data_IF_512675715364
#
_entry.id   IF_512675715364
#
_cell.length_a   1.000
_cell.length_b   1.000
_cell.length_c   1.000
_cell.angle_alpha   90.00
_cell.angle_beta   90.00
_cell.angle_gamma   90.00
#
_symmetry.space_group_name_H-M   'P 1'
#
loop_
_entity.id
_entity.type
_entity.pdbx_description
1 polymer ?
#
# COMPACT_ATOMS: atom_id res chain seq x y z
N UNK A 1 -5.49 -15.98 2.03
CA UNK A 1 -6.11 -15.93 0.68
C UNK A 1 -4.87 -16.20 -0.15
N UNK A 2 -4.65 -16.62 -1.87
CA UNK A 2 -4.13 -17.17 -2.42
C UNK A 2 -4.14 -16.35 -3.80
N UNK A 3 -3.45 -15.68 -4.76
CA UNK A 3 -2.90 -14.75 -5.78
C UNK A 3 -4.36 -15.13 -6.24
N UNK A 4 -4.58 -15.84 -7.12
CA UNK A 4 -6.19 -16.06 -7.78
C UNK A 4 -7.37 -14.90 -7.42
N UNK A 5 -7.70 -15.54 -5.86
CA UNK A 5 -8.60 -14.58 -4.95
C UNK A 5 -8.27 -13.17 -4.98
N UNK A 6 -6.87 -12.71 -4.76
CA UNK A 6 -7.13 -11.60 -4.83
C UNK A 6 -6.78 -10.46 -6.25
N UNK A 7 -6.62 -11.39 -7.56
CA UNK A 7 -7.27 -10.66 -8.82
C UNK A 7 -8.15 -10.72 -8.76
N UNK A 8 -9.23 -11.95 -8.24
CA UNK A 8 -10.56 -12.23 -8.74
C UNK A 8 -11.66 -10.55 -7.96
N UNK A 9 -11.05 -10.55 -6.76
CA UNK A 9 -11.15 -9.27 -5.95
C UNK A 9 -11.53 -8.14 -7.05
N UNK A 10 -10.03 -7.76 -7.24
CA UNK A 10 -9.89 -6.69 -7.72
C UNK A 10 -10.55 -7.05 -9.11
N UNK A 11 -11.22 -7.74 -9.72
CA UNK A 11 -11.49 -7.95 -11.27
C UNK A 11 -12.58 -7.44 -11.05
N UNK A 12 -13.72 -7.86 -9.87
CA UNK A 12 -14.92 -7.35 -9.85
C UNK A 12 -15.19 -5.95 -9.05
N UNK A 13 -14.04 -5.10 -8.64
CA UNK A 13 -14.25 -3.95 -8.59
C UNK A 13 -13.78 -3.22 -9.51
N UNK A 14 -12.81 -3.93 -10.47
CA UNK A 14 -12.71 -3.06 -12.06
C UNK A 14 -14.11 -3.02 -12.38
N UNK A 15 -14.81 -3.98 -12.46
CA UNK A 15 -16.21 -4.13 -12.74
C UNK A 15 -17.64 -3.54 -13.06
N UNK A 16 -17.59 -3.08 -11.43
CA UNK A 16 -18.01 -2.06 -10.89
C UNK A 16 -17.60 -0.35 -11.19
N UNK A 17 -16.30 -0.14 -11.22
CA UNK A 17 -16.42 1.02 -11.70
C UNK A 17 -16.54 1.18 -13.12
N UNK A 18 -16.46 0.41 -13.59
CA UNK A 18 -16.33 -0.06 -15.37
C UNK A 18 -17.48 0.53 -15.46
N UNK A 19 -19.01 0.09 -14.68
CA UNK A 19 -20.17 -0.14 -14.77
C UNK A 19 -20.41 1.36 -14.23
N UNK A 20 -20.02 2.24 -13.44
CA UNK A 20 -20.00 4.25 -13.11
C UNK A 20 -20.62 3.38 -11.11
N UNK A 21 -20.19 2.47 -10.64
CA UNK A 21 -21.14 2.14 -9.38
C UNK A 21 -20.31 2.74 -8.61
N UNK A 22 -19.15 2.97 -8.48
CA UNK A 22 -17.84 3.66 -7.85
C UNK A 22 -17.37 5.17 -8.56
N UNK A 23 -17.38 5.90 -7.91
CA UNK A 23 -17.98 7.69 -8.07
C UNK A 23 -16.57 8.51 -7.73
N UNK A 24 -15.65 7.73 -7.11
CA UNK A 24 -13.95 7.73 -6.73
C UNK A 24 -12.73 7.12 -7.45
N UNK A 25 -11.63 7.79 -7.47
CA UNK A 25 -10.65 6.89 -7.86
C UNK A 25 -10.69 5.50 -7.18
N UNK A 26 -10.15 4.93 -7.87
CA UNK A 26 -9.69 3.45 -7.36
C UNK A 26 -8.55 3.53 -8.04
N UNK A 27 -7.52 2.73 -7.05
CA UNK A 27 -6.37 1.86 -7.50
C UNK A 27 -5.83 1.06 -7.53
N UNK A 28 -5.59 -0.15 -9.07
CA UNK A 28 -5.95 -1.79 -8.61
C UNK A 28 -4.64 -2.13 -8.23
N UNK A 29 -3.86 -2.88 -8.19
CA UNK A 29 -2.40 -3.41 -8.02
C UNK A 29 -2.66 -4.64 -9.42
N UNK A 30 -2.25 -5.71 -9.23
CA UNK A 30 -1.84 -6.93 -10.19
C UNK A 30 -0.59 -6.85 -10.52
N UNK A 31 0.38 -8.09 -10.34
CA UNK A 31 1.59 -8.43 -10.60
C UNK A 31 2.12 -8.43 -9.54
N UNK A 32 2.27 -8.25 -7.75
CA UNK A 32 2.35 -8.15 -6.61
C UNK A 32 2.02 -8.87 -5.82
N UNK A 33 0.89 -9.78 -6.51
CA UNK A 33 0.18 -10.95 -5.09
C UNK A 33 1.34 -11.76 -4.33
N UNK A 34 2.08 -12.52 -4.96
CA UNK A 34 2.96 -13.58 -4.76
C UNK A 34 4.08 -12.81 -3.57
N UNK A 35 4.35 -11.62 -4.09
CA UNK A 35 5.43 -10.89 -3.11
C UNK A 35 4.25 -10.28 -2.01
N UNK A 36 3.61 -10.01 -2.06
CA UNK A 36 2.70 -9.88 -0.99
C UNK A 36 2.64 -10.61 -0.24
N UNK A 37 1.56 -11.79 -0.52
CA UNK A 37 1.55 -13.30 -0.23
C UNK A 37 2.51 -13.27 1.03
N UNK A 38 4.03 -13.72 0.49
CA UNK A 38 5.09 -14.23 1.13
C UNK A 38 5.35 -12.90 2.04
N UNK A 39 5.08 -11.72 2.32
CA UNK A 39 5.16 -10.71 3.11
C UNK A 39 4.69 -10.90 4.39
N UNK A 40 3.12 -11.06 3.89
CA UNK A 40 2.24 -11.61 4.85
C UNK A 40 2.18 -12.76 5.71
N UNK A 41 2.98 -13.67 5.50
CA UNK A 41 3.36 -14.29 5.93
C UNK A 41 3.81 -14.32 7.37
N UNK A 42 4.33 -13.21 7.98
CA UNK A 42 5.22 -12.85 8.77
C UNK A 42 4.46 -11.55 9.42
N UNK A 43 3.06 -10.85 8.86
CA UNK A 43 2.23 -9.91 9.45
C UNK A 43 1.75 -10.33 10.39
N UNK A 44 1.68 -10.38 11.62
CA UNK A 44 0.76 -10.95 12.89
C UNK A 44 -0.65 -10.18 13.03
N UNK A 45 -1.68 -10.26 13.72
CA UNK A 45 -3.28 -9.81 13.70
C UNK A 45 -2.67 -8.61 14.50
N UNK A 46 -1.65 -8.45 15.60
CA UNK A 46 -1.23 -7.75 16.72
C UNK A 46 -0.18 -6.43 16.04
N UNK A 47 0.34 -6.47 14.60
CA UNK A 47 1.08 -5.74 13.84
C UNK A 47 0.40 -4.55 13.08
N UNK A 48 0.63 -3.39 13.17
CA UNK A 48 0.10 -2.18 12.06
C UNK A 48 0.53 -2.72 10.63
N UNK A 49 -0.01 -2.32 9.87
CA UNK A 49 -0.18 -1.82 8.27
C UNK A 49 -0.42 -0.54 8.02
N UNK A 50 0.51 0.24 7.24
CA UNK A 50 0.00 1.15 6.62
C UNK A 50 0.78 1.31 5.20
N UNK A 51 -0.66 1.61 4.45
CA UNK A 51 -0.28 1.61 2.55
C UNK A 51 -0.15 3.09 2.52
N UNK A 52 -0.04 3.32 1.02
CA UNK A 52 -0.27 3.90 0.17
C UNK A 52 -1.73 4.06 -0.73
N UNK A 53 -2.08 4.49 -1.29
CA UNK A 53 -3.59 4.46 -1.66
C UNK A 53 -4.05 2.98 -2.71
N UNK A 54 -3.00 2.14 -2.55
CA UNK A 54 -2.76 1.17 -3.72
C UNK A 54 -2.78 -0.04 -2.30
N UNK A 55 -4.46 -0.61 -1.64
CA UNK A 55 -3.85 -1.10 -0.54
C UNK A 55 -5.05 -2.38 -0.36
N UNK A 56 -5.69 -2.75 -1.42
CA UNK A 56 -6.79 -3.56 -1.31
C UNK A 56 -6.74 -5.25 -1.27
N UNK A 57 -4.92 -5.19 -1.78
CA UNK A 57 -4.46 -6.88 -1.21
C UNK A 57 -4.13 -6.72 0.21
N UNK A 58 -3.74 -5.66 0.66
CA UNK A 58 -2.93 -5.69 2.43
C UNK A 58 -3.95 -5.52 3.06
N UNK A 59 -5.34 -4.91 2.68
CA UNK A 59 -6.39 -5.02 3.43
C UNK A 59 -7.05 -6.52 3.52
N UNK A 60 -7.20 -7.05 2.05
CA UNK A 60 -7.10 -8.63 2.39
C UNK A 60 -6.44 -9.26 2.93
N UNK A 61 -4.91 -9.26 3.14
CA UNK A 61 -4.05 -10.37 3.31
C UNK A 61 -3.79 -10.14 5.30
N UNK A 62 -4.39 -8.49 5.69
CA UNK A 62 -4.22 -8.80 6.75
C UNK A 62 -5.93 -8.91 7.60
N UNK A 63 -6.56 -9.85 6.73
CA UNK A 63 -8.01 -10.61 7.19
C UNK A 63 -9.42 -9.26 7.27
N UNK A 64 -9.57 -8.40 6.78
CA UNK A 64 -10.62 -7.36 6.30
C UNK A 64 -11.44 -8.40 5.22
N UNK A 65 -12.86 -8.77 5.68
CA UNK A 65 -12.78 -9.25 4.90
C UNK A 65 -13.77 -8.44 3.57
N UNK A 66 -13.62 -9.50 2.28
CA UNK A 66 -14.06 -8.70 1.25
C UNK A 66 -15.17 -8.12 0.93
N UNK A 67 -16.18 -8.48 1.67
CA UNK A 67 -17.52 -7.43 1.80
C UNK A 67 -17.40 -6.30 2.52
N UNK A 68 -17.22 -6.10 3.31
CA UNK A 68 -16.94 -5.13 4.29
C UNK A 68 -15.55 -3.58 3.92
N UNK A 69 -14.32 -4.42 2.63
CA UNK A 69 -13.56 -3.80 1.84
C UNK A 69 -14.51 -3.10 0.37
N UNK A 70 -15.39 -3.88 -0.05
CA UNK A 70 -16.32 -3.72 -0.86
C UNK A 70 -17.00 -2.72 -0.78
N UNK A 71 -17.92 -2.56 0.19
CA UNK A 71 -18.73 -1.68 1.02
C UNK A 71 -17.91 -0.24 1.14
N UNK A 72 -16.59 -0.18 1.43
CA UNK A 72 -15.39 0.97 1.69
C UNK A 72 -15.26 1.66 0.14
N UNK A 73 -14.77 0.66 -0.69
CA UNK A 73 -14.37 0.83 -2.11
C UNK A 73 -15.77 2.00 -2.67
N UNK A 74 -17.10 1.16 -2.47
CA UNK A 74 -18.00 1.73 -3.19
C UNK A 74 -18.69 2.77 -2.48
N UNK A 75 -18.06 2.95 -1.19
CA UNK A 75 -18.44 4.57 -0.59
C UNK A 75 -17.62 5.57 -1.18
N UNK A 76 -16.68 5.00 -2.14
CA UNK A 76 -15.68 6.25 -2.85
C UNK A 76 -14.29 6.48 -1.61
N UNK A 77 -14.15 5.31 -0.60
CA UNK A 77 -12.90 5.61 -0.14
C UNK A 77 -11.75 4.42 -0.53
N UNK A 78 -11.80 4.30 -1.20
CA UNK A 78 -11.18 3.12 -2.10
C UNK A 78 -9.09 3.36 -1.86
N UNK A 79 -9.13 5.03 -2.31
CA UNK A 79 -7.79 5.24 -1.79
C UNK A 79 -7.39 6.11 -0.57
N UNK A 80 -8.25 5.72 0.39
CA UNK A 80 -8.13 6.21 1.77
C UNK A 80 -8.98 5.03 2.91
N UNK A 81 -8.46 4.23 3.01
CA UNK A 81 -8.89 3.26 3.76
C UNK A 81 -8.40 2.65 5.29
N UNK A 82 -9.48 2.76 6.31
CA UNK A 82 -9.25 2.76 7.40
C UNK A 82 -9.69 2.38 8.29
N UNK A 83 -9.35 0.77 8.63
CA UNK A 83 -9.95 -0.64 9.75
C UNK A 83 -9.09 -0.46 10.58
N UNK A 84 -9.71 0.29 11.83
CA UNK A 84 -8.55 -0.19 13.07
C UNK A 84 -8.52 -1.04 13.72
N UNK A 85 -9.61 -2.10 13.67
CA UNK A 85 -10.21 -3.40 14.31
C UNK A 85 -8.92 -4.31 13.83
N UNK A 86 -8.51 -4.41 12.24
CA UNK A 86 -7.13 -5.13 12.04
C UNK A 86 -5.64 -4.31 11.67
N UNK A 87 -6.02 -3.02 12.31
CA UNK A 87 -4.97 -2.24 12.48
C UNK A 87 -4.23 -2.38 10.82
N UNK A 88 -5.35 -2.14 10.43
CA UNK A 88 -4.84 -1.14 8.53
C UNK A 88 -5.01 0.48 8.28
N UNK A 89 -4.44 0.96 7.72
CA UNK A 89 -4.61 2.25 7.30
C UNK A 89 -3.76 2.44 6.11
N UNK A 90 -4.70 3.55 4.71
CA UNK A 90 -4.43 3.75 3.75
C UNK A 90 -4.30 5.33 3.59
N UNK A 91 -3.49 5.87 3.09
CA UNK A 91 -3.42 7.36 2.85
C UNK A 91 -3.59 7.54 1.20
N UNK A 92 -3.87 8.74 0.46
CA UNK A 92 -4.11 8.99 -1.04
C UNK A 92 -3.10 9.77 -0.38
N UNK A 93 -2.49 10.16 0.35
CA UNK A 93 -1.27 11.75 0.88
C UNK A 93 0.27 11.01 0.29
N UNK A 94 0.85 11.38 -0.50
CA UNK A 94 2.09 10.94 -1.15
C UNK A 94 3.10 10.41 0.35
N UNK A 95 3.46 9.84 0.34
CA UNK A 95 4.50 9.71 1.30
C UNK A 95 3.84 10.28 3.56
N UNK A 96 2.25 10.20 3.08
CA UNK A 96 1.72 10.61 4.14
C UNK A 96 1.64 9.55 5.47
N UNK A 97 1.93 8.31 4.80
CA UNK A 97 1.53 7.56 5.69
C UNK A 97 2.75 6.97 7.05
N UNK A 98 4.00 7.51 6.18
CA UNK A 98 5.84 7.49 6.65
C UNK A 98 5.91 8.08 8.61
N UNK A 99 5.52 9.55 7.91
CA UNK A 99 5.47 10.05 9.73
C UNK A 99 4.47 9.24 11.00
N UNK A 100 3.55 8.78 10.29
CA UNK A 100 2.81 7.91 10.95
C UNK A 100 3.01 6.91 11.23
N UNK A 101 3.65 6.22 10.91
CA UNK A 101 4.32 4.48 11.01
C UNK A 101 5.41 5.01 11.61
N UNK A 102 6.21 6.21 11.89
CA UNK A 102 7.56 6.61 12.79
C UNK A 102 6.48 7.07 14.09
N UNK A 103 5.73 7.86 14.37
CA UNK A 103 4.99 7.86 15.75
C UNK A 103 4.38 6.76 16.25
N UNK A 104 3.85 5.79 15.34
CA UNK A 104 3.42 4.99 15.68
C UNK A 104 4.54 3.16 16.70
N UNK A 105 5.58 3.23 15.62
CA UNK A 105 6.94 2.65 15.91
C UNK A 105 7.32 3.28 17.51
N UNK A 106 7.42 4.63 17.76
CA UNK A 106 7.69 5.29 18.85
C UNK A 106 6.43 4.73 19.87
N UNK A 107 5.23 4.44 19.59
CA UNK A 107 4.03 4.25 20.29
C UNK A 107 4.54 2.89 20.90
N UNK A 108 4.28 1.86 19.97
CA UNK A 108 4.73 0.26 20.35
C UNK A 108 5.52 0.14 21.12
N UNK A 109 7.49 0.72 20.99
CA UNK A 109 8.47 0.87 21.24
C UNK A 109 8.14 1.46 23.00
N UNK A 110 7.62 2.49 23.24
CA UNK A 110 7.00 3.02 24.08
C UNK A 110 6.66 2.10 25.74
N UNK A 111 5.01 1.87 24.62
CA UNK A 111 4.45 0.92 24.95
C UNK A 111 4.83 -0.58 25.83
N UNK A 112 5.79 -0.88 24.81
CA UNK A 112 6.38 -2.69 25.14
C UNK A 112 5.57 -3.36 24.37
N UNK A 113 4.62 -2.68 23.62
CA UNK A 113 3.69 -4.17 22.54
C UNK A 113 4.53 -4.89 22.41
N UNK A 114 4.34 -6.13 21.81
CA UNK A 114 4.78 -7.20 21.50
C UNK A 114 4.32 -7.05 19.91
N UNK A 115 4.40 -5.57 19.05
CA UNK A 115 4.20 -5.13 17.92
C UNK A 115 4.55 -5.21 16.90
N UNK A 116 4.99 -4.91 14.96
CA UNK A 116 5.65 -4.22 14.42
C UNK A 116 5.10 -3.69 13.58
N UNK A 117 5.04 -2.38 13.04
CA UNK A 117 4.76 -1.44 11.96
C UNK A 117 4.82 -1.69 10.38
N UNK A 118 4.54 -2.62 9.69
CA UNK A 118 4.68 -2.84 8.19
C UNK A 118 4.40 -1.88 7.07
N UNK A 119 4.85 -1.08 6.38
CA UNK A 119 4.43 0.43 5.52
C UNK A 119 4.68 -0.21 4.20
N UNK A 120 3.74 -0.06 3.64
CA UNK A 120 4.16 -0.08 1.88
C UNK A 120 3.44 0.78 1.16
N UNK A 121 4.90 1.02 0.55
CA UNK A 121 4.83 2.40 -0.58
C UNK A 121 5.30 2.08 -1.32
N UNK A 122 5.32 2.89 -2.49
CA UNK A 122 5.51 2.53 -4.05
C UNK A 122 7.32 3.35 -4.26
N UNK A 123 8.10 2.93 -5.04
CA UNK A 123 9.45 3.60 -5.57
C UNK A 123 9.55 5.18 -5.92
N UNK A 124 8.55 5.16 -6.49
CA UNK A 124 8.22 7.23 -6.54
C UNK A 124 8.34 7.72 -4.78
N UNK A 125 7.29 7.46 -4.45
CA UNK A 125 7.48 7.76 -2.92
C UNK A 125 8.71 7.11 -1.96
N UNK A 126 9.35 6.38 -2.00
CA UNK A 126 10.80 5.71 -1.23
C UNK A 126 11.46 7.32 -1.95
N UNK A 127 11.78 7.69 -2.91
CA UNK A 127 12.52 8.52 -3.47
C UNK A 127 12.37 10.31 -2.78
N UNK A 128 11.53 9.98 -1.99
CA UNK A 128 10.76 11.80 -1.41
C UNK A 128 11.91 11.95 -0.37
N UNK A 129 11.89 13.44 0.11
CA UNK A 129 12.85 13.62 1.16
C UNK A 129 12.41 12.99 3.00
N UNK A 130 10.59 12.85 2.41
CA UNK A 130 10.20 12.62 3.86
C UNK A 130 10.19 11.25 3.87
N UNK A 131 10.69 10.32 2.92
CA UNK A 131 10.58 8.52 2.84
C UNK A 131 12.46 8.28 3.46
N UNK A 132 13.17 9.50 3.48
CA UNK A 132 14.59 9.51 3.75
C UNK A 132 14.64 9.76 5.08
N UNK A 133 14.26 10.51 5.80
CA UNK A 133 14.31 11.32 7.01
C UNK A 133 13.29 10.12 7.87
N UNK A 134 12.25 9.92 7.24
CA UNK A 134 11.67 8.46 8.10
C UNK A 134 12.26 7.39 8.38
N UNK A 135 13.19 7.00 7.49
CA UNK A 135 13.56 5.71 7.44
C UNK A 135 15.29 5.79 8.04
N UNK A 136 15.55 7.20 7.93
CA UNK A 136 17.25 7.20 8.92
C UNK A 136 16.46 7.27 10.19
N UNK A 137 15.83 8.36 10.85
CA UNK A 137 15.06 8.31 12.23
C UNK A 137 14.54 6.82 12.68
N UNK A 138 13.83 6.10 12.49
CA UNK A 138 13.35 4.81 12.23
C UNK A 138 14.78 3.90 12.73
N UNK A 139 15.69 4.01 11.79
CA UNK A 139 17.19 3.49 11.57
C UNK A 139 17.84 3.81 12.94
N UNK A 140 18.01 5.14 13.29
CA UNK A 140 18.70 5.69 14.50
C UNK A 140 18.09 4.80 15.63
N UNK A 141 16.73 5.41 15.96
CA UNK A 141 16.10 4.80 16.87
C UNK A 141 15.71 3.28 17.02
N UNK A 142 16.07 2.91 16.43
CA UNK A 142 15.69 1.36 16.11
C UNK A 142 14.35 0.94 16.56
N UNK A 143 13.49 1.85 15.91
CA UNK A 143 11.97 1.71 15.99
C UNK A 143 11.57 -0.13 15.06
N UNK A 144 10.87 -0.37 15.48
CA UNK A 144 9.78 -1.76 15.24
C UNK A 144 9.10 -1.23 14.21
N UNK A 145 9.10 -0.49 12.72
CA UNK A 145 9.17 -0.09 11.58
C UNK A 145 9.96 -0.71 10.30
N UNK A 146 8.96 -1.07 9.41
CA UNK A 146 9.71 -2.35 8.45
C UNK A 146 8.87 -1.68 7.08
N UNK A 147 9.80 -1.50 6.24
CA UNK A 147 9.40 -0.68 5.28
C UNK A 147 9.60 -1.64 3.83
N UNK A 148 8.40 -1.76 3.26
CA UNK A 148 8.21 -2.71 1.82
C UNK A 148 8.16 -1.51 0.66
N UNK A 149 9.01 -1.66 -0.03
CA UNK A 149 8.88 -0.46 -0.98
C UNK A 149 8.59 -1.90 -2.84
N UNK A 150 7.31 -1.09 -3.38
CA UNK A 150 6.62 -2.01 -4.01
C UNK A 150 7.16 -1.30 -5.52
N UNK A 151 8.10 -1.64 -5.98
CA UNK A 151 8.96 -1.17 -7.29
C UNK A 151 8.30 -1.91 -8.56
N UNK A 152 7.33 -1.28 -9.30
CA UNK A 152 6.76 -1.10 -10.66
C UNK A 152 7.51 -0.05 -11.54
N UNK A 153 8.78 0.58 -11.17
CA UNK A 153 9.41 1.51 -11.97
C UNK A 153 8.10 2.79 -12.40
N UNK A 154 7.35 3.12 -11.64
CA UNK A 154 5.83 3.56 -12.10
C UNK A 154 5.34 4.37 -11.00
N UNK A 155 5.10 6.03 -11.13
CA UNK A 155 4.29 6.58 -10.46
C UNK A 155 3.06 6.79 -10.98
N UNK A 156 1.57 6.16 -11.15
CA UNK A 156 0.81 6.24 -11.93
C UNK A 156 1.33 6.15 -13.94
N UNK A 157 1.78 7.17 -14.25
CA UNK A 157 2.16 7.06 -15.68
C UNK A 157 3.66 7.55 -15.78
N UNK A 158 4.45 8.07 -14.52
CA UNK A 158 6.13 8.62 -14.53
C UNK A 158 6.77 7.03 -14.35
N UNK A 159 8.06 7.67 -15.52
CA UNK A 159 8.71 6.68 -14.90
C UNK A 159 9.61 7.09 -13.84
N UNK A 160 10.34 6.33 -12.74
CA UNK A 160 10.89 6.68 -11.59
C UNK A 160 11.94 6.76 -11.98
N UNK A 161 12.75 5.62 -12.74
CA UNK A 161 14.12 5.78 -12.92
C UNK A 161 14.62 6.86 -13.86
N UNK A 162 13.83 7.12 -15.12
CA UNK A 162 13.61 8.49 -15.66
C UNK A 162 13.97 9.39 -14.66
N UNK A 163 12.99 9.42 -13.41
CA UNK A 163 12.76 10.99 -12.70
C UNK A 163 14.11 11.08 -11.78
N UNK A 164 14.08 10.00 -11.13
CA UNK A 164 15.37 9.91 -10.26
C UNK A 164 16.46 9.25 -10.26
N UNK A 165 16.80 8.32 -11.35
CA UNK A 165 17.85 7.50 -11.12
C UNK A 165 17.96 6.21 -10.28
N UNK A 166 18.79 5.66 -10.34
CA UNK A 166 18.75 4.14 -9.68
C UNK A 166 19.04 4.53 -8.23
N UNK A 167 18.18 3.89 -7.52
CA UNK A 167 18.81 4.37 -5.72
C UNK A 167 18.27 2.43 -5.35
N UNK A 168 19.17 2.27 -4.27
CA UNK A 168 19.05 1.13 -3.98
C UNK A 168 18.81 1.37 -2.53
N UNK A 169 17.17 0.63 -2.54
CA UNK A 169 16.89 0.27 -1.14
C UNK A 169 17.04 -1.31 -0.65
N UNK A 170 17.46 -1.38 0.33
CA UNK A 170 17.51 -3.00 0.74
C UNK A 170 16.00 -4.13 1.34
N UNK A 171 15.01 -3.26 1.05
CA UNK A 171 13.49 -3.88 1.08
C UNK A 171 12.82 -3.84 -0.04
N UNK A 172 13.09 -3.11 -1.00
CA UNK A 172 13.25 -3.03 -2.55
C UNK A 172 12.63 -4.37 -2.84
N UNK A 173 11.06 -4.76 -3.33
CA UNK A 173 10.75 -5.86 -4.51
C UNK A 173 10.25 -5.38 -5.70
N UNK A 174 11.04 -6.16 -6.58
CA UNK A 174 10.31 -5.50 -8.27
C UNK A 174 9.76 -5.94 -8.92
N UNK A 175 8.66 -5.62 -9.53
CA UNK A 175 7.24 -6.63 -9.91
C UNK A 175 6.87 -5.95 -11.60
N UNK A 176 6.54 -6.99 -12.33
CA UNK A 176 5.82 -6.24 -13.36
C UNK A 176 4.39 -5.87 -13.49
N UNK A 177 3.95 -4.65 -13.45
CA UNK A 177 2.69 -4.18 -13.08
C UNK A 177 2.39 -4.95 -14.18
N UNK A 178 0.51 -5.63 -14.48
CA UNK A 178 -0.21 -6.05 -15.43
C UNK A 178 -0.70 -4.82 -16.15
N UNK A 179 -0.59 -4.07 -16.70
CA UNK A 179 -1.18 -2.99 -17.64
C UNK A 179 -2.64 -3.29 -17.71
N UNK A 180 -3.40 -2.33 -16.79
CA UNK A 180 -5.01 -2.28 -16.14
C UNK A 180 -5.43 -1.69 -16.65
N UNK A 181 -6.99 -1.45 -17.54
CA UNK A 181 -7.44 -0.50 -17.36
C UNK A 181 -8.65 0.45 -16.52
N UNK A 182 -8.37 1.15 -15.81
CA UNK A 182 -8.72 1.45 -14.93
C UNK A 182 -8.61 2.74 -14.55
N UNK A 183 -9.73 3.50 -13.56
CA UNK A 183 -8.82 5.12 -13.12
C UNK A 183 -8.45 4.86 -12.31
N UNK A 184 -7.20 5.97 -12.80
CA UNK A 184 -5.77 5.74 -12.22
C UNK A 184 -4.70 5.18 -12.67
N UNK A 185 -4.61 4.56 -13.66
CA UNK A 185 -4.14 3.90 -14.32
C UNK A 185 -3.36 5.21 -15.69
N UNK A 186 -3.61 6.35 -15.67
CA UNK A 186 -3.16 6.80 -16.53
C UNK A 186 -3.98 7.26 -18.07
N UNK A 187 -4.32 6.06 -18.43
CA UNK A 187 -5.75 6.30 -19.60
C UNK A 187 -7.40 6.70 -19.45
N UNK A 188 -7.65 6.79 -18.05
CA UNK A 188 -9.00 7.88 -17.76
C UNK A 188 -8.68 9.22 -16.86
N UNK A 189 -7.36 9.23 -16.80
CA UNK A 189 -7.62 10.31 -15.98
C UNK A 189 -7.55 11.58 -16.67
N UNK A 190 -8.92 12.47 -17.03
CA UNK A 190 -8.96 13.50 -17.48
C UNK A 190 -9.69 14.74 -16.11
N UNK A 191 -8.99 15.67 -15.60
CA UNK A 191 -8.80 16.06 -14.63
C UNK A 191 -9.62 17.57 -15.50
#
# INVERSE_FOLDING_TARGET
MNAEQLVAFETEIAELFNAGKIAAPVHLSHGNEENLIRIFKDVRPQDWVLCSWRSHYQCLLKGVPPEELKAEILAGRSIALNFPKYRILSSAIVGGVLPIAVGLGMGVQLSRENAKVHVFLGDMTAETGVAHECMKYVQNFNLPVYFHIEDNNQSVCTDTQKSWGFVSHTDRFSYNATKYPHAGAGERVQF
#
